data_IF_039956826672
#
_entry.id   IF_039956826672
#
_cell.length_a   1.000
_cell.length_b   1.000
_cell.length_c   1.000
_cell.angle_alpha   90.00
_cell.angle_beta   90.00
_cell.angle_gamma   90.00
#
_symmetry.space_group_name_H-M   'P 1'
#
loop_
_entity.id
_entity.type
_entity.pdbx_description
1 polymer ?
#
# COMPACT_ATOMS: atom_id res chain seq x y z
N UNK A 1 8.48 3.38 2.71
CA UNK A 1 7.82 1.96 3.04
C UNK A 1 6.64 1.83 3.84
N UNK A 2 5.70 1.42 3.74
CA UNK A 2 4.86 1.33 4.88
C UNK A 2 3.96 0.17 5.17
N UNK A 3 3.62 -0.68 6.27
CA UNK A 3 3.02 -1.82 6.61
C UNK A 3 1.66 -1.28 6.98
N UNK A 4 0.48 -1.67 6.49
CA UNK A 4 -0.91 -1.64 7.09
C UNK A 4 -1.51 -2.89 8.14
N UNK A 5 -1.96 -2.63 9.76
CA UNK A 5 -2.40 -3.84 10.19
C UNK A 5 -3.44 -3.64 10.03
N UNK A 6 -4.30 -5.10 9.80
CA UNK A 6 -5.54 -5.25 10.55
C UNK A 6 -6.17 -5.08 12.04
N UNK A 7 -7.07 -3.85 12.16
CA UNK A 7 -7.86 -4.08 13.56
C UNK A 7 -9.18 -3.73 13.49
N UNK A 8 -9.65 -3.76 14.66
CA UNK A 8 -11.42 -3.22 14.79
C UNK A 8 -10.82 -2.14 15.91
N UNK A 9 -12.45 -0.83 15.94
CA UNK A 9 -12.25 0.13 17.19
C UNK A 9 -12.85 -0.43 17.91
N UNK A 10 -12.13 -0.51 19.39
CA UNK A 10 -12.73 -0.62 20.63
C UNK A 10 -13.48 0.56 21.50
N UNK A 11 -13.50 1.35 20.77
CA UNK A 11 -13.80 2.98 21.35
C UNK A 11 -13.56 4.12 20.67
N UNK A 12 -13.96 5.41 20.78
CA UNK A 12 -13.82 6.61 21.00
C UNK A 12 -14.09 6.78 19.53
N UNK A 13 -13.60 8.16 19.66
CA UNK A 13 -14.40 9.29 18.11
C UNK A 13 -13.08 9.92 17.64
N UNK A 14 -13.15 9.81 15.72
CA UNK A 14 -11.86 10.75 15.19
C UNK A 14 -11.58 11.77 15.44
N UNK A 15 -10.55 12.20 15.45
CA UNK A 15 -10.04 13.66 16.07
C UNK A 15 -8.68 13.79 15.31
N UNK A 16 -8.45 15.24 14.83
CA UNK A 16 -7.01 15.70 13.95
C UNK A 16 -6.08 15.98 15.36
N UNK A 17 -5.08 16.29 15.09
CA UNK A 17 -4.05 16.53 15.96
C UNK A 17 -2.84 17.74 15.07
N UNK A 18 -2.02 18.03 15.55
CA UNK A 18 -0.92 18.88 15.02
C UNK A 18 -0.12 18.50 13.94
N UNK A 19 -0.21 16.95 14.13
CA UNK A 19 -0.32 16.46 12.45
C UNK A 19 -0.59 15.73 11.09
N UNK A 20 -2.19 15.43 11.99
CA UNK A 20 -3.57 15.53 11.15
C UNK A 20 -4.74 16.39 10.85
N UNK A 21 -4.91 16.55 9.66
CA UNK A 21 -5.76 17.91 9.14
C UNK A 21 -7.12 17.25 9.57
N UNK A 22 -7.25 16.32 8.90
CA UNK A 22 -8.95 15.36 8.75
C UNK A 22 -8.44 13.51 9.20
N UNK A 23 -9.46 13.31 9.42
CA UNK A 23 -10.13 12.02 9.87
C UNK A 23 -11.55 11.47 8.98
N UNK A 24 -11.16 10.68 8.06
CA UNK A 24 -12.35 10.28 7.76
C UNK A 24 -12.96 8.15 7.45
N UNK A 25 -14.06 7.86 7.48
CA UNK A 25 -14.00 6.45 7.27
C UNK A 25 -14.30 6.50 6.11
N UNK A 26 -13.76 5.29 5.37
CA UNK A 26 -13.54 5.23 4.03
C UNK A 26 -14.17 3.85 3.42
N UNK A 27 -15.14 3.28 2.83
CA UNK A 27 -15.26 1.95 2.02
C UNK A 27 -13.97 1.92 1.24
N UNK A 28 -13.89 0.57 0.68
CA UNK A 28 -12.94 0.12 0.04
C UNK A 28 -12.89 0.28 -1.13
N UNK A 29 -13.51 0.78 -2.08
CA UNK A 29 -14.40 1.61 -3.24
C UNK A 29 -13.32 2.96 -3.48
N UNK A 30 -13.53 3.92 -2.07
CA UNK A 30 -13.01 5.05 -2.13
C UNK A 30 -11.75 5.02 -1.80
N UNK A 31 -11.73 4.23 -1.16
CA UNK A 31 -9.90 4.21 -0.67
C UNK A 31 -9.14 3.99 -1.96
N UNK A 32 -9.38 3.68 -3.14
CA UNK A 32 -8.68 3.62 -4.43
C UNK A 32 -9.15 4.79 -5.42
N UNK A 33 -9.92 5.49 -4.95
CA UNK A 33 -9.94 7.34 -5.57
C UNK A 33 -9.26 7.59 -4.94
N UNK A 34 -9.10 7.73 -3.50
CA UNK A 34 -8.51 9.10 -2.80
C UNK A 34 -6.96 8.86 -2.71
N UNK A 35 -6.53 7.54 -2.75
CA UNK A 35 -4.83 6.99 -2.99
C UNK A 35 -4.18 6.51 -3.63
N UNK A 36 -2.82 6.86 -4.02
CA UNK A 36 -2.29 6.16 -4.59
C UNK A 36 -2.07 4.74 -5.24
N UNK A 37 -2.57 3.83 -5.74
CA UNK A 37 -2.28 2.67 -6.31
C UNK A 37 -2.17 1.47 -5.16
N UNK A 38 -0.51 1.75 -4.85
CA UNK A 38 0.87 1.21 -3.98
C UNK A 38 0.09 1.27 -2.33
N UNK A 39 -0.30 2.38 -2.05
CA UNK A 39 -0.87 2.45 -0.44
C UNK A 39 -2.48 1.91 -0.68
N UNK A 40 -3.11 2.14 -2.21
CA UNK A 40 -4.68 2.10 -2.36
C UNK A 40 -4.83 0.29 -1.69
N UNK A 41 -4.24 -0.55 -2.53
CA UNK A 41 -4.15 -2.17 -2.30
C UNK A 41 -3.59 -2.50 -1.56
N UNK A 42 -3.36 -2.32 -0.09
CA UNK A 42 -2.87 -2.88 0.87
C UNK A 42 -4.25 -2.53 1.70
N UNK A 43 -5.40 -1.97 1.06
CA UNK A 43 -6.51 -1.90 2.63
C UNK A 43 -7.22 -3.40 1.75
N UNK A 44 -7.64 -3.36 0.61
CA UNK A 44 -7.92 -4.93 0.22
C UNK A 44 -7.40 -5.72 0.49
N UNK A 45 -6.06 -5.91 0.45
CA UNK A 45 -5.27 -6.93 0.82
C UNK A 45 -5.01 -7.40 2.36
N UNK A 46 -5.81 -6.43 3.13
CA UNK A 46 -6.29 -6.61 4.50
C UNK A 46 -6.98 -7.80 4.92
N UNK A 47 -8.13 -8.12 4.39
CA UNK A 47 -9.05 -9.15 4.78
C UNK A 47 -8.76 -10.88 4.74
N UNK A 48 -7.68 -10.67 3.68
CA UNK A 48 -7.03 -12.11 2.66
C UNK A 48 -6.94 -13.17 3.87
N UNK A 49 -6.45 -12.84 5.09
CA UNK A 49 -6.32 -13.30 6.34
C UNK A 49 -4.95 -14.26 5.94
N UNK A 50 -4.16 -14.37 4.83
CA UNK A 50 -3.24 -15.20 4.80
C UNK A 50 -1.99 -14.37 5.26
N UNK A 51 -0.96 -14.90 4.75
CA UNK A 51 0.89 -14.52 4.75
C UNK A 51 0.73 -12.76 4.13
N UNK A 52 1.21 -11.62 5.05
CA UNK A 52 1.43 -10.44 4.50
C UNK A 52 1.60 -10.62 2.89
N UNK A 53 0.78 -9.48 2.08
CA UNK A 53 1.23 -9.39 0.91
C UNK A 53 2.46 -8.36 0.84
N UNK A 54 3.55 -8.93 -0.01
CA UNK A 54 4.55 -8.09 -0.36
C UNK A 54 4.72 -7.77 -2.31
N UNK A 55 4.78 -6.85 -2.82
CA UNK A 55 5.11 -6.34 -3.96
C UNK A 55 6.00 -4.94 -4.03
N UNK A 56 6.83 -4.96 -5.50
CA UNK A 56 7.49 -4.69 -6.11
C UNK A 56 7.01 -3.33 -6.08
N UNK A 57 7.74 -1.83 -6.20
CA UNK A 57 6.59 -0.71 -6.22
C UNK A 57 7.82 0.64 -6.19
N UNK A 58 7.45 1.37 -6.99
CA UNK A 58 8.43 2.47 -7.39
C UNK A 58 7.93 3.79 -6.32
N UNK A 59 7.09 3.34 -5.51
CA UNK A 59 6.12 4.39 -4.68
C UNK A 59 5.44 5.36 -5.07
N UNK A 60 4.17 4.88 -6.22
CA UNK A 60 3.45 5.21 -7.14
C UNK A 60 2.02 4.45 -7.62
N UNK A 61 3.58 3.02 -8.48
CA UNK A 61 2.87 1.89 -8.98
C UNK A 61 3.66 0.58 -8.70
N UNK A 62 2.43 -0.12 -9.22
CA UNK A 62 3.26 -1.44 -8.82
C UNK A 62 3.82 -2.20 -10.31
N UNK A 63 5.38 -2.37 -10.05
CA UNK A 63 5.82 -3.04 -10.72
C UNK A 63 5.83 -4.60 -11.12
N UNK A 64 5.54 -4.95 -11.92
CA UNK A 64 5.52 -6.29 -13.00
C UNK A 64 6.71 -6.91 -12.09
N UNK A 65 6.73 -8.57 -11.89
CA UNK A 65 7.79 -8.86 -11.49
C UNK A 65 8.68 -9.47 -12.47
N UNK A 66 8.68 -9.22 -13.48
CA UNK A 66 9.14 -9.46 -14.92
C UNK A 66 10.09 -8.16 -14.51
N UNK A 67 9.72 -6.50 -14.65
CA UNK A 67 9.98 -5.92 -14.47
C UNK A 67 11.68 -5.82 -13.10
N UNK A 68 10.94 -6.35 -12.05
CA UNK A 68 12.01 -6.57 -11.37
C UNK A 68 12.93 -7.30 -11.65
N UNK A 69 12.94 -8.45 -11.99
CA UNK A 69 13.69 -9.50 -12.47
C UNK A 69 14.96 -9.14 -13.68
N UNK A 70 14.21 -8.29 -14.49
CA UNK A 70 14.68 -7.97 -15.83
C UNK A 70 16.20 -6.91 -15.66
N UNK A 71 16.17 -6.01 -13.98
CA UNK A 71 16.67 -5.23 -13.16
C UNK A 71 17.49 -5.93 -12.67
N UNK A 72 17.46 -7.01 -12.13
CA UNK A 72 18.55 -7.63 -11.29
C UNK A 72 19.46 -8.66 -12.18
N UNK A 73 18.80 -8.98 -13.53
CA UNK A 73 19.23 -9.22 -14.86
C UNK A 73 19.77 -7.85 -15.44
N UNK A 74 20.55 -6.90 -14.84
CA UNK A 74 21.77 -6.30 -15.45
C UNK A 74 23.14 -6.99 -15.70
N UNK A 75 23.15 -7.72 -16.98
CA UNK A 75 24.01 -8.09 -18.33
C UNK A 75 25.58 -7.56 -17.65
N UNK A 76 26.15 -8.73 -17.03
CA UNK A 76 27.63 -7.73 -17.06
C UNK A 76 28.22 -7.71 -18.37
N UNK A 77 28.22 -6.59 -18.90
CA UNK A 77 29.03 -6.38 -20.19
C UNK A 77 28.70 -5.82 -21.41
N UNK A 78 28.18 -4.18 -21.41
CA UNK A 78 28.13 -4.03 -22.77
C UNK A 78 29.12 -2.35 -22.45
N UNK A 79 30.48 -3.33 -22.66
CA UNK A 79 31.68 -1.53 -22.46
C UNK A 79 31.75 -1.01 -24.28
#
# INVERSE_FOLDING_TARGET
MALVFRCKPSGGTERTSDESTAVTWLTPDEVTECMSEVFAIRLPDAPDGNSPHVRSHDGKRLIPVWSQLMRDVSVPGDA
#
